data_IF_254339144374
#
_entry.id   IF_254339144374
#
_cell.length_a   1.000
_cell.length_b   1.000
_cell.length_c   1.000
_cell.angle_alpha   90.00
_cell.angle_beta   90.00
_cell.angle_gamma   90.00
#
_symmetry.space_group_name_H-M   'P 1'
#
loop_
_entity.id
_entity.type
_entity.pdbx_description
1 polymer ?
#
# COMPACT_ATOMS: atom_id res chain seq x y z
N UNK A 1 -60.05 -4.73 20.39
CA UNK A 1 -59.46 -5.00 22.14
C UNK A 1 -59.40 -6.63 21.46
N UNK A 2 -57.91 -6.40 20.66
CA UNK A 2 -57.06 -7.74 20.78
C UNK A 2 -55.81 -7.57 20.97
N UNK A 3 -55.08 -7.72 22.17
CA UNK A 3 -53.77 -6.91 22.94
C UNK A 3 -52.83 -8.32 22.30
N UNK A 4 -51.90 -8.32 21.50
CA UNK A 4 -51.18 -9.30 21.00
C UNK A 4 -49.58 -8.93 22.03
N UNK A 5 -49.34 -9.87 22.99
CA UNK A 5 -47.96 -9.94 24.35
C UNK A 5 -46.90 -10.21 23.17
N UNK A 6 -46.26 -9.28 22.83
CA UNK A 6 -45.00 -9.64 22.43
C UNK A 6 -43.97 -10.06 23.58
N UNK A 7 -42.99 -11.09 23.28
CA UNK A 7 -42.71 -11.82 24.12
C UNK A 7 -41.25 -11.51 24.05
N UNK A 8 -40.17 -10.92 25.22
CA UNK A 8 -38.61 -10.57 24.84
C UNK A 8 -38.10 -11.41 24.84
N UNK A 9 -37.67 -11.57 23.09
CA UNK A 9 -36.30 -12.63 23.04
C UNK A 9 -35.21 -12.18 24.37
N UNK A 10 -34.63 -13.49 25.06
CA UNK A 10 -33.93 -13.64 25.46
C UNK A 10 -32.28 -13.59 24.37
N UNK A 11 -31.03 -12.24 24.15
CA UNK A 11 -29.98 -12.11 23.56
C UNK A 11 -29.22 -12.84 24.76
N UNK A 12 -28.69 -14.02 24.15
CA UNK A 12 -27.97 -15.21 24.28
C UNK A 12 -26.66 -14.63 24.05
N UNK A 13 -25.96 -13.42 25.08
CA UNK A 13 -24.50 -13.32 24.71
C UNK A 13 -23.59 -14.24 24.22
N UNK A 14 -22.71 -13.90 22.65
CA UNK A 14 -21.61 -14.63 22.47
C UNK A 14 -20.75 -14.92 23.20
N UNK A 15 -20.67 -16.09 23.61
CA UNK A 15 -19.41 -17.01 24.65
C UNK A 15 -18.31 -16.27 23.35
N UNK A 16 -17.62 -15.59 24.14
CA UNK A 16 -16.08 -15.36 23.48
C UNK A 16 -15.24 -16.72 23.58
N UNK A 17 -15.11 -17.42 22.57
CA UNK A 17 -13.96 -18.13 21.75
C UNK A 17 -13.02 -17.21 21.83
N UNK A 18 -12.12 -18.31 22.94
CA UNK A 18 -10.55 -17.29 22.79
C UNK A 18 -10.04 -18.30 21.63
N UNK A 19 -9.60 -17.79 20.19
CA UNK A 19 -8.62 -17.67 19.74
C UNK A 19 -7.61 -17.80 20.54
N UNK A 20 -7.06 -19.42 20.57
CA UNK A 20 -5.52 -19.83 21.10
C UNK A 20 -4.86 -19.54 19.77
N UNK A 21 -3.86 -18.37 19.45
CA UNK A 21 -2.89 -18.12 18.35
C UNK A 21 -1.91 -18.53 19.13
N UNK A 22 -1.86 -20.35 18.52
CA UNK A 22 -0.69 -21.13 18.40
C UNK A 22 0.21 -20.76 17.32
N UNK A 23 1.61 -19.99 18.37
CA UNK A 23 2.55 -19.00 18.14
C UNK A 23 4.04 -19.72 17.67
N UNK A 24 3.56 -20.52 16.63
CA UNK A 24 4.55 -21.10 15.99
C UNK A 24 5.77 -20.50 15.45
N UNK A 25 7.01 -20.14 15.93
CA UNK A 25 8.25 -19.54 15.04
C UNK A 25 9.18 -20.18 13.82
N UNK A 26 8.85 -20.50 12.83
CA UNK A 26 9.16 -21.08 12.11
C UNK A 26 9.54 -20.03 9.95
N UNK A 27 10.28 -19.99 10.26
CA UNK A 27 11.05 -19.29 9.23
C UNK A 27 12.20 -18.27 9.72
N UNK A 28 13.72 -18.92 9.97
CA UNK A 28 14.53 -19.98 9.40
C UNK A 28 14.99 -18.39 8.37
N UNK A 29 15.73 -17.66 8.25
CA UNK A 29 17.11 -17.61 7.22
C UNK A 29 16.77 -16.96 5.88
N UNK A 30 16.29 -15.82 5.91
CA UNK A 30 17.35 -14.67 4.92
C UNK A 30 18.54 -14.53 5.21
N UNK A 31 19.42 -14.58 4.71
CA UNK A 31 20.82 -14.30 4.92
C UNK A 31 21.02 -12.80 4.07
N UNK A 32 21.46 -11.47 4.66
CA UNK A 32 21.77 -10.56 4.02
C UNK A 32 23.27 -11.19 2.68
N UNK A 33 23.22 -10.77 2.09
CA UNK A 33 24.13 -10.92 1.04
C UNK A 33 24.83 -9.23 1.02
N UNK A 34 25.78 -8.91 1.51
CA UNK A 34 26.90 -8.12 1.18
C UNK A 34 27.26 -7.72 0.02
N UNK A 35 27.28 -6.71 -0.22
CA UNK A 35 27.56 -6.31 -1.76
C UNK A 35 29.58 -7.06 -2.03
N UNK A 36 29.47 -8.00 -2.35
CA UNK A 36 30.63 -7.94 -3.21
C UNK A 36 31.53 -7.30 -3.96
N UNK A 37 31.91 -6.15 -3.77
CA UNK A 37 32.54 -5.11 -4.81
C UNK A 37 34.06 -5.83 -5.03
N UNK A 38 34.55 -6.71 -6.06
CA UNK A 38 35.79 -7.38 -6.06
C UNK A 38 35.58 -7.39 -7.56
N UNK A 39 36.35 -6.49 -8.50
CA UNK A 39 38.09 -7.06 -8.90
C UNK A 39 38.25 -7.33 -9.76
N UNK A 40 37.73 -6.99 -11.28
CA UNK A 40 38.10 -6.77 -12.28
C UNK A 40 39.64 -6.09 -13.44
N UNK A 41 40.66 -6.78 -12.58
CA UNK A 41 41.27 -6.30 -13.28
C UNK A 41 42.13 -7.11 -14.75
N UNK A 42 41.63 -6.76 -15.65
CA UNK A 42 42.54 -7.22 -16.56
C UNK A 42 43.83 -6.35 -17.32
N UNK A 43 44.83 -7.15 -17.56
CA UNK A 43 46.22 -7.07 -17.71
C UNK A 43 46.25 -5.66 -18.99
N UNK A 44 46.64 -4.74 -18.72
CA UNK A 44 47.61 -3.37 -19.41
C UNK A 44 48.63 -4.17 -19.82
N UNK A 45 48.99 -5.60 -21.00
CA UNK A 45 49.92 -5.62 -22.08
C UNK A 45 50.97 -4.89 -22.24
N UNK A 46 51.44 -4.87 -22.12
CA UNK A 46 53.27 -3.98 -22.63
C UNK A 46 52.90 -3.66 -23.91
N UNK A 47 54.16 -2.72 -23.16
CA UNK A 47 54.46 -0.94 -24.43
C UNK A 47 56.06 -1.76 -25.23
N UNK A 48 55.79 -1.93 -26.64
CA UNK A 48 56.82 -1.78 -27.22
C UNK A 48 56.83 -1.23 -28.51
N UNK A 49 57.73 -0.14 -28.26
CA UNK A 49 57.56 1.19 -29.93
C UNK A 49 58.50 0.40 -31.13
N UNK A 50 57.70 -0.59 -31.29
CA UNK A 50 58.20 -0.94 -33.39
C UNK A 50 58.17 0.18 -33.94
N UNK A 51 59.63 0.46 -34.49
CA UNK A 51 59.92 1.79 -35.52
C UNK A 51 59.47 1.38 -36.62
N UNK A 52 59.32 2.97 -37.09
CA UNK A 52 58.47 3.34 -38.39
C UNK A 52 59.42 2.69 -39.82
N UNK A 53 58.86 2.22 -40.48
CA UNK A 53 59.46 2.05 -41.81
C UNK A 53 59.81 3.55 -42.61
N UNK A 54 60.90 4.17 -42.76
CA UNK A 54 60.94 5.23 -43.65
C UNK A 54 60.42 5.30 -45.44
N UNK A 55 59.11 5.98 -45.49
CA UNK A 55 58.66 5.75 -46.75
C UNK A 55 59.60 6.72 -47.85
N UNK A 56 60.08 6.11 -48.83
CA UNK A 56 61.10 6.89 -49.95
C UNK A 56 60.06 7.59 -50.78
N UNK A 57 60.01 9.20 -50.89
CA UNK A 57 59.45 9.96 -51.35
C UNK A 57 59.82 9.91 -53.08
N UNK A 58 60.58 9.59 -53.54
CA UNK A 58 60.84 9.40 -54.80
C UNK A 58 60.13 9.08 -56.12
N UNK A 59 59.60 7.66 -55.54
CA UNK A 59 58.86 6.79 -57.08
C UNK A 59 57.28 7.56 -57.21
N UNK A 60 56.97 7.58 -58.17
CA UNK A 60 55.39 7.68 -59.44
C UNK A 60 54.66 7.89 -58.56
N UNK A 61 53.25 8.16 -58.54
CA UNK A 61 52.02 8.30 -58.22
C UNK A 61 51.16 7.01 -58.83
N UNK A 62 51.71 5.17 -58.43
CA UNK A 62 51.09 3.94 -59.23
C UNK A 62 49.57 4.23 -57.97
N UNK A 63 48.34 4.45 -58.80
CA UNK A 63 47.42 4.42 -58.34
C UNK A 63 47.34 3.86 -57.02
N UNK A 64 46.85 4.87 -56.12
CA UNK A 64 47.11 5.02 -54.74
C UNK A 64 46.30 3.74 -54.27
N UNK A 65 46.57 2.62 -53.98
CA UNK A 65 45.61 1.61 -53.77
C UNK A 65 45.39 2.13 -52.02
N UNK A 66 44.00 1.57 -52.36
CA UNK A 66 42.96 1.21 -51.06
C UNK A 66 43.51 1.07 -49.85
N UNK A 67 43.33 2.68 -48.90
CA UNK A 67 43.99 3.35 -47.96
C UNK A 67 43.91 2.03 -46.84
N UNK A 68 44.77 1.77 -46.22
CA UNK A 68 44.58 0.39 -45.04
C UNK A 68 43.10 0.99 -44.19
N UNK A 69 42.84 1.99 -43.92
CA UNK A 69 41.46 2.49 -43.99
C UNK A 69 40.17 1.48 -44.55
N UNK A 70 40.58 2.17 -45.96
CA UNK A 70 39.64 1.24 -46.55
C UNK A 70 39.76 -0.61 -46.79
N UNK A 71 40.62 -1.11 -46.93
CA UNK A 71 40.77 -2.29 -46.36
C UNK A 71 39.95 -2.55 -45.09
N UNK A 72 40.17 -2.15 -44.12
CA UNK A 72 39.31 -2.48 -42.74
C UNK A 72 37.62 -2.09 -42.68
N UNK A 73 37.65 -1.01 -43.60
CA UNK A 73 36.29 -0.64 -43.87
C UNK A 73 35.75 -1.91 -44.59
N UNK A 74 36.28 -2.52 -45.25
CA UNK A 74 36.02 -3.09 -46.38
C UNK A 74 36.07 -4.66 -45.59
N UNK A 75 36.72 -5.06 -45.02
CA UNK A 75 36.75 -5.88 -43.73
C UNK A 75 35.12 -6.05 -42.93
N UNK A 76 35.14 -5.02 -42.25
CA UNK A 76 33.75 -4.84 -41.65
C UNK A 76 32.54 -4.61 -42.09
N UNK A 77 32.50 -4.32 -43.86
CA UNK A 77 31.44 -4.37 -44.19
C UNK A 77 31.30 -5.63 -44.75
N UNK A 78 32.42 -6.63 -45.03
CA UNK A 78 32.43 -8.13 -45.48
C UNK A 78 32.16 -9.03 -43.92
N UNK A 79 32.45 -8.32 -42.48
CA UNK A 79 31.85 -9.26 -42.03
C UNK A 79 30.85 -8.84 -41.43
N UNK A 80 30.13 -7.83 -41.81
CA UNK A 80 28.53 -7.38 -41.28
C UNK A 80 27.81 -8.10 -42.24
N UNK A 81 28.22 -8.69 -43.78
CA UNK A 81 27.55 -9.11 -44.73
C UNK A 81 27.66 -10.29 -44.09
N UNK A 82 28.82 -10.94 -43.83
CA UNK A 82 28.79 -12.39 -43.76
C UNK A 82 28.07 -12.61 -41.92
N UNK A 83 27.74 -11.62 -41.09
CA UNK A 83 26.91 -12.02 -39.86
C UNK A 83 25.72 -11.74 -40.48
N UNK A 84 24.98 -10.69 -41.38
CA UNK A 84 23.94 -10.95 -41.79
C UNK A 84 23.49 -12.30 -42.81
N UNK A 85 24.23 -13.09 -43.51
CA UNK A 85 24.51 -14.25 -44.01
C UNK A 85 24.35 -15.33 -43.27
N UNK A 86 24.69 -14.94 -41.75
CA UNK A 86 24.78 -16.04 -40.62
C UNK A 86 23.61 -16.03 -39.47
N UNK A 87 22.91 -14.53 -39.76
CA UNK A 87 21.50 -14.17 -39.00
C UNK A 87 20.73 -14.69 -39.88
N UNK A 88 21.07 -14.82 -41.09
CA UNK A 88 19.57 -15.37 -42.28
C UNK A 88 19.81 -16.88 -42.81
N UNK A 89 20.82 -17.54 -41.88
CA UNK A 89 20.66 -18.74 -41.80
C UNK A 89 19.66 -19.88 -40.86
N UNK A 90 18.99 -20.68 -41.43
CA UNK A 90 17.37 -21.13 -40.83
C UNK A 90 17.66 -21.47 -39.27
N UNK A 91 19.31 -22.13 -39.10
CA UNK A 91 19.23 -22.14 -37.82
C UNK A 91 19.50 -21.28 -36.66
N UNK A 92 19.48 -19.81 -36.98
CA UNK A 92 19.72 -18.72 -36.52
C UNK A 92 18.44 -18.13 -36.36
N UNK A 93 17.55 -17.98 -36.99
CA UNK A 93 16.00 -18.22 -37.18
C UNK A 93 15.63 -18.34 -35.83
N UNK A 94 15.89 -19.94 -36.15
CA UNK A 94 15.06 -20.96 -34.99
C UNK A 94 15.77 -20.55 -33.58
N UNK A 95 16.59 -20.00 -33.29
CA UNK A 95 17.37 -19.94 -32.04
C UNK A 95 17.17 -18.20 -31.76
N UNK A 96 16.74 -17.41 -32.66
CA UNK A 96 16.00 -16.09 -32.32
C UNK A 96 14.92 -16.46 -31.87
N UNK A 97 13.77 -17.28 -32.40
CA UNK A 97 12.38 -17.64 -32.18
C UNK A 97 12.76 -18.00 -30.76
N UNK A 98 13.31 -19.12 -30.55
CA UNK A 98 13.13 -19.66 -29.35
C UNK A 98 13.70 -18.62 -28.35
N UNK A 99 14.69 -17.55 -28.32
CA UNK A 99 15.08 -16.32 -27.32
C UNK A 99 13.96 -15.40 -27.41
N UNK A 100 13.16 -15.39 -28.50
CA UNK A 100 12.11 -14.40 -28.12
C UNK A 100 10.94 -15.02 -27.79
N UNK A 101 10.44 -16.44 -27.65
CA UNK A 101 9.72 -17.14 -27.43
C UNK A 101 10.19 -16.92 -25.44
N UNK A 102 11.16 -17.39 -25.05
CA UNK A 102 11.70 -17.30 -23.73
C UNK A 102 11.54 -16.07 -23.22
N UNK A 103 12.24 -14.80 -23.98
CA UNK A 103 11.93 -13.50 -23.29
C UNK A 103 10.56 -13.10 -22.97
N UNK A 104 9.39 -13.22 -24.24
CA UNK A 104 8.18 -13.42 -23.57
C UNK A 104 7.92 -13.98 -22.57
N UNK A 105 8.10 -14.99 -22.40
CA UNK A 105 7.71 -15.68 -21.25
C UNK A 105 8.30 -15.10 -19.63
N UNK A 106 9.37 -14.41 -20.05
CA UNK A 106 10.20 -13.87 -18.94
C UNK A 106 9.50 -12.76 -18.48
N UNK A 107 9.20 -11.81 -19.26
CA UNK A 107 8.16 -10.29 -19.30
C UNK A 107 6.79 -10.73 -19.02
N UNK A 108 6.14 -11.78 -19.68
CA UNK A 108 4.34 -12.19 -18.86
C UNK A 108 4.84 -12.71 -17.73
N UNK A 109 5.94 -13.51 -17.36
CA UNK A 109 5.62 -14.04 -15.80
C UNK A 109 5.98 -12.93 -15.10
N UNK A 110 7.11 -12.05 -15.34
CA UNK A 110 7.45 -11.01 -14.33
C UNK A 110 5.83 -9.64 -14.49
N UNK A 111 4.88 -9.42 -15.25
CA UNK A 111 3.73 -8.58 -15.39
C UNK A 111 2.97 -9.69 -14.26
N UNK A 112 3.05 -10.65 -14.22
CA UNK A 112 2.04 -11.44 -13.78
C UNK A 112 2.47 -11.33 -11.99
N UNK A 113 3.44 -11.31 -11.56
CA UNK A 113 4.11 -11.21 -10.32
C UNK A 113 3.75 -9.61 -9.93
N UNK A 114 3.76 -8.81 -10.74
CA UNK A 114 3.98 -7.68 -10.39
C UNK A 114 2.05 -7.01 -10.35
N UNK A 115 1.42 -7.74 -11.07
CA UNK A 115 -0.03 -7.50 -11.24
C UNK A 115 -0.95 -8.07 -9.57
N UNK A 116 -0.18 -9.69 -9.48
CA UNK A 116 -0.48 -10.57 -8.03
C UNK A 116 0.11 -9.56 -7.15
N UNK A 117 1.63 -9.02 -6.77
CA UNK A 117 1.81 -8.21 -5.70
C UNK A 117 1.06 -6.67 -5.80
N UNK A 118 0.62 -6.09 -6.64
CA UNK A 118 -0.32 -4.94 -6.64
C UNK A 118 -1.92 -5.45 -6.19
N UNK A 119 -2.12 -6.01 -6.48
CA UNK A 119 -3.74 -6.72 -6.12
C UNK A 119 -3.14 -7.12 -4.37
N UNK A 120 -2.80 -7.38 -4.05
CA UNK A 120 -2.37 -8.01 -2.35
C UNK A 120 -2.51 -6.23 -1.85
N UNK A 121 -1.26 -5.65 -2.58
CA UNK A 121 -1.15 -4.38 -1.56
C UNK A 121 -2.40 -3.58 -1.42
N UNK A 122 -3.61 -3.68 -2.53
CA UNK A 122 -4.42 -2.43 -2.83
C UNK A 122 -5.22 -3.63 -1.20
N UNK A 123 -5.44 -4.89 -1.34
CA UNK A 123 -5.95 -5.74 -0.02
C UNK A 123 -6.07 -5.41 0.96
N UNK A 124 -4.42 -5.68 0.88
CA UNK A 124 -3.51 -4.90 2.83
C UNK A 124 -4.20 -3.60 3.08
N UNK A 125 -4.10 -2.52 1.98
CA UNK A 125 -4.63 -1.12 2.37
C UNK A 125 -5.76 -1.06 3.09
N UNK A 126 -6.92 -1.73 2.12
CA UNK A 126 -8.37 -1.68 2.30
C UNK A 126 -8.37 -2.36 3.62
N UNK A 127 -7.64 -3.50 4.29
CA UNK A 127 -8.04 -3.81 5.47
C UNK A 127 -7.26 -2.76 6.44
N UNK A 128 -6.35 -2.29 6.55
CA UNK A 128 -5.64 -1.30 7.19
C UNK A 128 -6.75 -0.08 7.24
N UNK A 129 -7.19 0.36 6.54
CA UNK A 129 -8.54 1.63 6.39
C UNK A 129 -9.32 0.62 7.48
N UNK A 130 -10.06 -0.70 7.52
CA UNK A 130 -11.04 -1.37 8.13
C UNK A 130 -10.37 -1.01 9.22
N UNK A 131 -8.91 -1.05 9.61
CA UNK A 131 -8.79 -1.54 11.05
C UNK A 131 -8.96 0.07 12.03
N UNK A 132 -8.76 0.78 10.98
CA UNK A 132 -8.24 2.37 11.71
C UNK A 132 -9.91 2.82 11.85
N UNK A 133 -10.58 2.61 10.77
CA UNK A 133 -12.24 3.01 11.11
C UNK A 133 -12.79 2.50 12.69
N UNK A 134 -12.38 1.33 12.43
CA UNK A 134 -12.59 -0.17 13.96
C UNK A 134 -12.22 0.95 15.58
N UNK A 135 -10.58 1.27 14.97
CA UNK A 135 -10.08 1.92 16.25
C UNK A 135 -11.10 3.06 16.93
N UNK A 136 -11.05 4.02 15.58
CA UNK A 136 -11.67 5.29 15.61
C UNK A 136 -12.88 5.07 16.27
N UNK A 137 -13.87 3.91 15.46
CA UNK A 137 -15.35 3.82 16.27
C UNK A 137 -15.76 3.83 17.66
N UNK A 138 -14.56 2.51 17.99
CA UNK A 138 -14.15 2.49 19.78
C UNK A 138 -13.69 3.55 20.14
N UNK A 139 -12.69 4.90 19.84
CA UNK A 139 -12.18 5.17 20.85
C UNK A 139 -13.81 6.43 20.68
N UNK A 140 -14.50 6.70 19.69
CA UNK A 140 -15.83 7.67 20.03
C UNK A 140 -16.63 6.76 20.71
N UNK A 141 -17.21 5.54 20.61
CA UNK A 141 -17.80 4.95 21.81
C UNK A 141 -17.47 5.24 23.43
N UNK A 142 -16.03 4.93 23.70
CA UNK A 142 -15.41 5.08 25.04
C UNK A 142 -15.92 6.49 25.39
N UNK A 143 -15.27 7.86 23.91
CA UNK A 143 -16.05 9.09 24.72
C UNK A 143 -17.24 9.09 25.03
N UNK A 144 -18.42 8.96 24.12
CA UNK A 144 -19.60 9.14 24.15
C UNK A 144 -19.95 8.32 25.66
N UNK A 145 -19.67 7.38 26.13
CA UNK A 145 -19.76 7.07 27.81
C UNK A 145 -19.95 7.55 28.38
N UNK A 146 -18.30 7.85 28.65
CA UNK A 146 -17.43 8.51 29.59
C UNK A 146 -17.48 10.13 29.66
N UNK A 147 -17.35 10.66 28.53
CA UNK A 147 -17.75 12.05 29.09
C UNK A 147 -19.11 12.45 29.92
N UNK A 148 -20.01 12.03 29.26
CA UNK A 148 -21.43 12.64 29.82
C UNK A 148 -21.34 12.06 31.52
N UNK A 149 -20.91 11.16 31.77
CA UNK A 149 -20.71 10.55 33.07
C UNK A 149 -19.54 11.05 34.07
N UNK A 150 -18.68 11.76 33.50
CA UNK A 150 -17.93 12.95 33.99
C UNK A 150 -18.30 14.22 34.01
N UNK A 151 -18.82 14.81 32.82
CA UNK A 151 -19.74 15.87 32.84
C UNK A 151 -20.69 16.43 34.45
N UNK A 152 -21.08 15.40 34.98
CA UNK A 152 -21.76 15.42 36.23
C UNK A 152 -20.71 15.63 37.70
N UNK A 153 -19.45 15.70 37.06
CA UNK A 153 -18.39 16.46 38.57
C UNK A 153 -18.07 17.34 38.12
N UNK A 154 -17.35 18.08 39.28
CA UNK A 154 -16.69 19.05 39.61
C UNK A 154 -15.46 19.22 39.98
N UNK A 155 -14.49 19.41 38.89
CA UNK A 155 -12.80 19.38 39.16
C UNK A 155 -12.28 20.53 39.95
N UNK A 156 -11.08 19.81 40.75
CA UNK A 156 -10.56 20.95 41.47
C UNK A 156 -9.96 22.20 40.57
N UNK A 157 -9.76 22.19 39.21
CA UNK A 157 -9.01 23.19 38.29
C UNK A 157 -10.66 24.23 37.89
N UNK A 158 -11.93 24.14 38.53
CA UNK A 158 -12.84 24.66 37.97
C UNK A 158 -12.58 25.99 38.78
N UNK A 159 -12.28 27.03 38.19
CA UNK A 159 -13.29 28.55 38.85
C UNK A 159 -14.77 29.24 38.76
N UNK A 160 -15.54 28.48 39.26
CA UNK A 160 -16.66 29.03 39.60
C UNK A 160 -16.78 30.82 39.83
N UNK A 161 -17.54 31.89 38.98
CA UNK A 161 -17.70 32.71 40.00
C UNK A 161 -18.86 32.95 40.69
N UNK A 162 -18.70 33.61 41.49
CA UNK A 162 -20.12 33.24 43.04
C UNK A 162 -21.67 34.37 42.09
N UNK A 163 -21.45 34.71 41.27
CA UNK A 163 -22.84 35.00 40.26
C UNK A 163 -22.90 34.42 39.21
N UNK A 164 -22.27 33.00 39.18
CA UNK A 164 -22.66 32.85 37.73
C UNK A 164 -24.04 32.12 37.52
N UNK A 165 -24.67 32.24 36.69
CA UNK A 165 -26.34 31.80 36.34
C UNK A 165 -26.17 31.43 35.28
N UNK A 166 -26.55 29.91 34.93
CA UNK A 166 -26.90 29.41 33.47
C UNK A 166 -28.04 30.06 33.14
N UNK A 167 -28.35 30.76 32.04
CA UNK A 167 -29.57 30.86 31.27
C UNK A 167 -29.37 29.74 30.05
N UNK A 168 -29.83 28.89 29.71
CA UNK A 168 -30.20 27.41 29.28
C UNK A 168 -31.07 28.33 27.63
N UNK A 169 -31.71 29.11 27.61
CA UNK A 169 -32.61 29.62 26.70
C UNK A 169 -31.52 30.87 25.62
N UNK A 170 -30.16 31.38 26.30
CA UNK A 170 -29.32 32.26 25.64
C UNK A 170 -28.48 31.17 24.57
N UNK A 171 -28.27 29.91 25.61
CA UNK A 171 -27.46 28.66 24.70
C UNK A 171 -28.40 28.46 23.32
N UNK A 172 -29.45 28.29 23.19
CA UNK A 172 -30.46 27.33 22.50
C UNK A 172 -30.60 28.30 21.20
N UNK A 173 -29.97 29.28 20.58
CA UNK A 173 -29.77 29.95 19.75
C UNK A 173 -28.39 28.85 19.11
N UNK A 174 -28.65 28.19 17.86
CA UNK A 174 -27.00 27.98 16.96
C UNK A 174 -27.45 29.29 16.16
N UNK A 175 -27.20 30.17 16.24
CA UNK A 175 -26.92 31.46 15.66
C UNK A 175 -26.35 30.83 14.45
N UNK A 176 -27.12 30.78 12.85
CA UNK A 176 -26.10 30.48 11.99
C UNK A 176 -24.94 31.23 11.78
N UNK A 177 -24.04 31.43 12.26
CA UNK A 177 -23.03 31.66 11.90
C UNK A 177 -22.33 30.64 10.66
N UNK A 178 -23.06 31.13 9.76
CA UNK A 178 -22.84 30.54 8.19
C UNK A 178 -21.62 31.74 7.89
N UNK A 179 -20.41 31.20 8.40
CA UNK A 179 -19.44 31.87 8.36
C UNK A 179 -18.61 31.39 7.23
N UNK A 180 -19.12 30.99 6.17
CA UNK A 180 -18.61 31.38 4.65
C UNK A 180 -16.85 30.81 4.94
N UNK A 181 -16.35 29.33 5.10
CA UNK A 181 -15.12 28.88 4.98
C UNK A 181 -14.96 27.55 4.16
N UNK A 182 -15.92 27.94 3.55
CA UNK A 182 -16.09 26.80 2.04
C UNK A 182 -14.94 26.87 0.55
N UNK A 183 -14.49 28.10 0.82
CA UNK A 183 -13.67 28.41 -0.49
C UNK A 183 -12.23 28.72 -0.31
N UNK A 184 -11.53 27.85 0.66
CA UNK A 184 -10.47 27.57 0.70
C UNK A 184 -9.43 26.26 0.38
N UNK A 185 -10.12 25.83 -0.30
CA UNK A 185 -9.56 24.08 -1.06
C UNK A 185 -9.47 24.54 -2.29
N UNK A 186 -8.62 25.36 -3.13
CA UNK A 186 -8.29 25.26 -4.12
C UNK A 186 -6.54 25.60 -4.48
N UNK A 187 -5.63 25.22 -3.70
CA UNK A 187 -4.40 25.25 -4.31
C UNK A 187 -3.24 24.07 -3.22
N UNK A 188 -3.84 23.32 -4.52
CA UNK A 188 -3.09 21.76 -3.89
C UNK A 188 -2.67 21.40 -5.53
N UNK A 189 -1.25 21.48 -6.16
CA UNK A 189 -0.80 21.71 -6.94
C UNK A 189 0.62 22.33 -6.80
N UNK A 190 1.23 21.88 -5.86
CA UNK A 190 2.78 22.57 -5.25
C UNK A 190 3.38 21.24 -5.33
N UNK A 191 4.16 20.70 -6.22
CA UNK A 191 5.30 19.13 -6.20
C UNK A 191 5.77 19.24 -4.98
N UNK A 192 5.50 18.04 -4.02
CA UNK A 192 6.35 17.96 -2.70
C UNK A 192 8.01 17.98 -3.15
N UNK A 193 8.87 19.13 -2.91
CA UNK A 193 9.94 19.43 -2.32
C UNK A 193 10.71 18.07 -1.12
N UNK A 194 11.30 17.34 -1.96
CA UNK A 194 11.57 16.27 -0.99
C UNK A 194 12.64 17.20 0.08
N UNK A 195 12.29 17.02 1.11
CA UNK A 195 13.29 16.94 2.33
C UNK A 195 13.82 16.05 2.32
N UNK A 196 14.94 15.99 2.21
CA UNK A 196 15.78 14.28 2.84
C UNK A 196 15.61 13.61 3.57
N UNK A 197 15.74 12.92 4.22
CA UNK A 197 15.89 12.22 5.22
C UNK A 197 17.15 12.04 5.59
N UNK A 198 17.50 13.05 6.95
CA UNK A 198 18.89 13.18 7.56
C UNK A 198 18.70 13.96 8.68
N UNK A 199 18.55 14.17 9.63
CA UNK A 199 19.45 13.66 10.75
C UNK A 199 18.47 13.61 11.76
N UNK A 200 18.26 12.41 13.01
CA UNK A 200 18.18 13.04 14.37
C UNK A 200 17.70 14.77 14.97
N UNK A 201 16.83 14.60 15.02
CA UNK A 201 15.95 15.28 16.56
C UNK A 201 16.52 15.08 17.53
N UNK A 202 17.44 15.84 18.37
CA UNK A 202 17.62 15.29 19.85
C UNK A 202 16.23 15.75 20.26
N UNK A 203 15.83 14.80 21.29
CA UNK A 203 14.95 14.91 22.05
C UNK A 203 15.40 16.44 23.10
N UNK A 204 14.13 17.28 23.09
CA UNK A 204 14.53 18.56 23.84
C UNK A 204 14.42 18.54 25.15
N UNK A 205 15.90 18.36 25.94
CA UNK A 205 16.09 17.72 26.72
C UNK A 205 15.45 18.20 27.83
N UNK A 206 14.46 17.13 28.92
CA UNK A 206 13.12 17.68 29.91
C UNK A 206 13.82 18.44 31.10
N UNK A 207 13.78 19.62 30.99
CA UNK A 207 13.93 20.76 31.74
C UNK A 207 13.78 20.24 33.34
N UNK A 208 14.43 19.79 34.30
CA UNK A 208 14.13 19.00 35.70
C UNK A 208 14.05 20.17 36.22
N UNK A 209 13.96 21.66 36.02
CA UNK A 209 14.46 21.99 36.92
C UNK A 209 13.83 23.99 36.79
N UNK A 210 12.37 23.89 36.82
CA UNK A 210 11.72 25.20 36.79
C UNK A 210 10.98 25.47 38.41
N UNK A 211 11.74 26.43 39.33
CA UNK A 211 11.61 26.22 40.58
C UNK A 211 10.15 26.94 41.49
N UNK A 212 9.67 25.71 42.31
CA UNK A 212 8.69 25.45 42.73
C UNK A 212 8.59 26.78 43.83
N UNK A 213 7.81 27.58 42.83
CA UNK A 213 7.17 28.55 43.63
C UNK A 213 6.07 28.47 44.78
N UNK A 214 5.70 28.90 45.90
CA UNK A 214 4.72 28.94 46.78
C UNK A 214 3.22 29.20 45.81
N UNK A 215 3.08 28.24 45.07
CA UNK A 215 2.00 28.49 44.30
C UNK A 215 1.51 27.18 43.05
N UNK A 216 2.90 26.12 42.64
CA UNK A 216 2.97 25.33 41.92
C UNK A 216 2.24 24.14 42.77
N UNK A 217 1.01 23.98 42.43
CA UNK A 217 0.09 22.71 43.04
C UNK A 217 -0.87 23.20 41.60
N UNK A 218 -0.59 22.64 40.41
CA UNK A 218 -1.14 20.95 40.75
C UNK A 218 -0.76 20.08 39.41
N UNK A 219 0.13 19.48 39.67
CA UNK A 219 0.10 18.78 37.84
C UNK A 219 -0.15 17.30 38.71
N UNK A 220 -0.95 17.40 39.70
CA UNK A 220 -1.77 15.89 39.73
C UNK A 220 -2.84 15.66 38.78
N UNK A 221 -3.38 14.42 38.37
CA UNK A 221 -4.38 14.01 37.75
C UNK A 221 -5.71 14.70 38.17
N UNK A 222 -6.37 15.34 37.55
CA UNK A 222 -7.53 16.50 37.80
C UNK A 222 -8.61 15.53 38.71
N UNK A 223 -8.89 15.92 39.72
CA UNK A 223 -9.95 15.39 40.51
C UNK A 223 -11.21 15.34 40.75
N UNK A 224 -11.68 14.75 40.21
CA UNK A 224 -13.60 14.66 40.08
C UNK A 224 -13.68 14.30 41.54
N UNK A 225 -14.72 15.33 41.62
CA UNK A 225 -15.60 15.36 43.27
C UNK A 225 -16.93 15.87 43.05
N UNK A 226 -17.98 15.36 43.85
CA UNK A 226 -19.54 15.53 43.84
C UNK A 226 -19.78 16.06 45.11
N UNK A 227 -19.90 17.48 45.57
CA UNK A 227 -20.33 17.53 47.24
C UNK A 227 -21.65 17.17 46.57
N UNK A 228 -21.72 16.57 48.44
CA UNK A 228 -23.48 16.12 48.98
C UNK A 228 -24.65 17.45 48.63
N UNK A 229 -23.91 18.35 48.59
CA UNK A 229 -24.83 19.47 48.70
C UNK A 229 -24.20 20.62 47.88
N UNK A 230 -24.91 20.93 46.51
CA UNK A 230 -24.34 21.53 45.56
C UNK A 230 -25.16 23.07 45.80
N UNK A 231 -24.11 24.57 45.36
CA UNK A 231 -24.87 25.61 45.78
C UNK A 231 -25.42 25.40 44.32
N UNK A 232 -26.20 26.94 43.99
CA UNK A 232 -26.68 26.82 42.91
C UNK A 232 -26.07 27.39 41.82
N UNK A 233 -25.26 28.24 41.89
CA UNK A 233 -24.50 28.37 41.23
C UNK A 233 -23.94 27.04 40.45
N UNK A 234 -22.71 26.29 41.58
CA UNK A 234 -22.28 24.95 40.64
C UNK A 234 -23.17 24.09 40.56
N UNK A 235 -24.85 24.01 40.55
CA UNK A 235 -25.40 23.18 39.80
C UNK A 235 -25.70 24.23 38.37
N UNK A 236 -25.91 25.42 38.24
CA UNK A 236 -25.98 25.89 37.01
C UNK A 236 -24.47 25.69 36.48
N UNK A 237 -23.14 25.30 37.05
CA UNK A 237 -22.17 25.12 36.40
C UNK A 237 -22.04 23.76 35.50
N UNK A 238 -22.75 22.90 36.26
CA UNK A 238 -22.59 21.41 35.68
C UNK A 238 -23.33 21.18 34.81
N UNK A 239 -24.75 22.04 35.23
CA UNK A 239 -25.84 21.76 33.62
C UNK A 239 -25.30 22.20 32.24
N UNK A 240 -24.40 24.00 32.45
CA UNK A 240 -23.46 23.96 31.49
C UNK A 240 -23.23 23.34 30.95
N UNK A 241 -22.04 22.65 31.49
CA UNK A 241 -21.15 21.76 31.48
C UNK A 241 -21.71 20.75 30.60
N UNK A 242 -23.26 20.14 31.34
CA UNK A 242 -23.81 19.07 30.41
C UNK A 242 -24.18 19.23 29.23
N UNK A 243 -24.59 20.46 28.75
CA UNK A 243 -25.24 20.91 28.10
C UNK A 243 -23.89 21.14 27.15
N UNK A 244 -22.95 21.86 27.57
CA UNK A 244 -21.39 21.85 26.06
C UNK A 244 -20.88 20.58 25.90
N UNK A 245 -20.89 19.52 26.88
CA UNK A 245 -20.64 18.05 26.55
C UNK A 245 -21.30 17.53 25.50
N UNK A 246 -22.94 17.39 25.68
CA UNK A 246 -23.46 16.94 25.03
C UNK A 246 -23.44 17.19 23.45
N UNK A 247 -23.59 18.80 23.19
CA UNK A 247 -23.22 20.05 21.86
C UNK A 247 -22.35 19.14 21.39
N UNK A 248 -21.09 19.04 21.85
CA UNK A 248 -19.47 18.64 21.75
C UNK A 248 -19.68 17.18 21.24
N UNK A 249 -20.07 16.04 21.83
CA UNK A 249 -20.53 15.07 21.43
C UNK A 249 -21.22 14.64 20.31
N UNK A 250 -22.45 15.85 19.53
CA UNK A 250 -23.10 15.60 18.81
C UNK A 250 -22.59 15.93 17.88
N UNK A 251 -21.61 16.93 17.77
CA UNK A 251 -21.13 18.21 16.33
C UNK A 251 -19.65 16.53 16.25
N UNK A 252 -19.17 16.07 16.95
CA UNK A 252 -18.17 14.86 17.15
C UNK A 252 -19.21 13.33 16.29
N UNK A 253 -20.10 13.04 16.75
CA UNK A 253 -21.01 11.91 16.01
C UNK A 253 -20.92 12.46 14.41
N UNK A 254 -21.72 14.24 14.25
CA UNK A 254 -22.45 14.03 13.22
C UNK A 254 -20.68 14.21 12.01
N UNK A 255 -19.39 14.59 12.59
CA UNK A 255 -18.50 14.54 12.13
C UNK A 255 -17.80 13.37 11.55
N UNK A 256 -18.18 11.78 12.89
CA UNK A 256 -17.48 11.25 12.63
C UNK A 256 -18.73 10.32 11.62
N UNK A 257 -19.84 10.43 11.55
CA UNK A 257 -20.52 9.93 10.66
C UNK A 257 -20.06 10.12 8.87
N UNK A 258 -19.89 11.23 8.83
CA UNK A 258 -19.15 11.73 7.34
C UNK A 258 -17.78 11.19 6.99
N UNK A 259 -16.99 10.71 8.14
CA UNK A 259 -15.57 10.41 8.09
C UNK A 259 -15.60 9.04 7.85
N UNK A 260 -16.94 8.50 8.49
CA UNK A 260 -16.53 6.74 8.55
C UNK A 260 -17.40 6.54 7.16
N UNK A 261 -18.42 6.95 6.72
CA UNK A 261 -19.27 6.93 5.37
C UNK A 261 -17.85 7.50 3.89
N UNK A 262 -17.38 8.25 3.99
CA UNK A 262 -16.07 8.53 3.16
C UNK A 262 -14.86 7.38 3.31
N UNK A 263 -14.78 6.91 4.51
CA UNK A 263 -14.06 5.79 4.75
C UNK A 263 -14.27 4.11 4.24
N UNK A 264 -15.65 4.30 4.73
CA UNK A 264 -16.34 2.88 3.67
C UNK A 264 -16.15 2.93 2.10
N UNK A 265 -16.65 3.93 1.14
CA UNK A 265 -16.56 4.21 0.39
C UNK A 265 -14.93 4.17 -0.30
N UNK A 266 -13.92 4.76 0.57
CA UNK A 266 -12.28 4.51 0.06
C UNK A 266 -12.11 2.63 0.28
N UNK A 267 -12.97 2.08 1.38
CA UNK A 267 -12.51 0.38 1.70
C UNK A 267 -13.28 -0.39 0.63
N UNK A 268 -14.35 0.44 0.00
CA UNK A 268 -15.45 -0.50 -1.14
C UNK A 268 -14.05 -0.04 -2.33
N UNK A 269 -13.87 1.30 -2.88
CA UNK A 269 -12.73 1.46 -4.21
C UNK A 269 -11.57 0.55 -4.23
N UNK A 270 -10.82 0.42 -2.84
CA UNK A 270 -9.67 -0.51 -2.90
C UNK A 270 -9.93 -1.99 -2.71
N UNK A 271 -11.06 -2.38 -2.46
CA UNK A 271 -11.63 -3.82 -2.82
C UNK A 271 -12.12 -4.14 -4.18
N UNK A 272 -13.12 -3.16 -4.65
CA UNK A 272 -13.19 -3.37 -6.11
C UNK A 272 -11.92 -3.44 -6.91
N UNK A 273 -11.10 -2.29 -6.72
CA UNK A 273 -10.00 -2.28 -7.58
C UNK A 273 -9.17 -3.39 -7.53
N UNK A 274 -8.63 -3.75 -6.25
CA UNK A 274 -8.23 -4.95 -6.02
C UNK A 274 -8.77 -6.22 -6.32
N UNK A 275 -10.18 -6.24 -6.65
CA UNK A 275 -10.43 -7.47 -7.58
C UNK A 275 -10.58 -7.06 -8.44
N UNK A 276 -10.99 -6.00 -9.42
CA UNK A 276 -10.69 -5.78 -10.60
C UNK A 276 -9.09 -6.23 -11.20
N UNK A 277 -8.00 -5.80 -10.83
CA UNK A 277 -6.65 -6.52 -10.77
C UNK A 277 -6.18 -7.75 -10.71
N UNK A 278 -7.22 -7.97 -9.92
CA UNK A 278 -7.31 -10.02 -9.57
C UNK A 278 -7.69 -10.57 -10.96
N UNK A 279 -8.74 -10.08 -11.62
CA UNK A 279 -9.78 -10.66 -12.48
C UNK A 279 -8.91 -10.25 -14.05
N UNK A 280 -7.90 -9.35 -14.18
CA UNK A 280 -7.03 -8.61 -14.94
C UNK A 280 -6.00 -9.42 -15.24
N UNK A 281 -5.65 -10.28 -14.04
CA UNK A 281 -4.55 -11.31 -13.33
C UNK A 281 -5.18 -12.52 -14.26
N UNK A 282 -6.33 -13.07 -14.19
CA UNK A 282 -6.74 -14.11 -14.55
C UNK A 282 -7.11 -14.58 -15.72
N UNK A 283 -7.78 -13.32 -16.43
CA UNK A 283 -7.97 -13.01 -17.83
C UNK A 283 -6.59 -13.03 -18.36
N UNK A 284 -5.49 -12.39 -18.12
CA UNK A 284 -4.35 -12.14 -19.29
C UNK A 284 -3.87 -13.89 -18.59
N UNK A 285 -4.12 -14.72 -17.69
CA UNK A 285 -3.39 -15.56 -17.65
C UNK A 285 -3.86 -16.54 -18.53
N UNK A 286 -5.45 -17.50 -18.78
CA UNK A 286 -5.95 -17.44 -20.12
C UNK A 286 -6.14 -17.29 -21.02
N UNK A 287 -6.09 -16.20 -21.29
CA UNK A 287 -5.72 -15.52 -22.80
C UNK A 287 -4.51 -16.07 -23.01
N UNK A 288 -3.06 -16.30 -22.29
CA UNK A 288 -1.80 -16.63 -22.54
C UNK A 288 -1.73 -18.21 -22.77
N UNK A 289 -2.77 -18.90 -21.98
CA UNK A 289 -2.81 -20.53 -21.99
C UNK A 289 -3.37 -20.67 -23.31
N UNK A 290 -4.52 -19.88 -24.08
CA UNK A 290 -5.48 -20.17 -25.15
C UNK A 290 -3.93 -19.91 -26.46
N UNK A 291 -2.98 -18.94 -26.82
CA UNK A 291 -1.92 -18.77 -27.59
C UNK A 291 -1.12 -19.82 -27.45
N UNK A 292 -0.80 -20.02 -26.22
CA UNK A 292 -0.12 -21.52 -26.45
C UNK A 292 -0.47 -22.52 -26.96
N UNK A 293 -1.32 -22.99 -26.64
CA UNK A 293 -1.85 -24.62 -27.10
C UNK A 293 -2.07 -24.10 -28.85
N UNK A 294 -2.36 -22.98 -29.21
CA UNK A 294 -2.59 -22.47 -30.62
C UNK A 294 -1.18 -23.13 -31.17
N UNK A 295 0.52 -22.61 -30.37
CA UNK A 295 1.28 -22.56 -31.25
C UNK A 295 1.94 -24.14 -31.18
N UNK A 296 1.59 -25.48 -30.42
CA UNK A 296 2.22 -26.52 -30.40
C UNK A 296 1.46 -27.33 -31.67
N UNK A 297 0.23 -27.00 -32.13
CA UNK A 297 -0.49 -27.67 -33.09
C UNK A 297 0.14 -27.42 -34.30
N UNK A 298 0.72 -26.49 -34.73
CA UNK A 298 1.14 -26.60 -36.33
C UNK A 298 2.46 -27.01 -36.94
N UNK A 299 3.05 -27.98 -36.40
CA UNK A 299 4.46 -28.96 -36.60
C UNK A 299 4.02 -30.53 -36.61
N UNK A 300 3.36 -31.18 -36.23
CA UNK A 300 3.16 -32.27 -36.04
C UNK A 300 2.58 -32.38 -37.51
N UNK A 301 3.69 -32.55 -38.80
CA UNK A 301 3.06 -33.64 -40.10
C UNK A 301 3.26 -34.91 -39.54
N UNK A 302 1.62 -35.79 -39.84
CA UNK A 302 1.24 -36.78 -38.89
C UNK A 302 2.17 -37.79 -40.05
N UNK A 303 3.33 -38.37 -39.58
CA UNK A 303 3.36 -40.04 -40.19
C UNK A 303 2.77 -40.84 -40.00
N UNK A 304 2.16 -41.33 -40.54
CA UNK A 304 1.31 -42.32 -41.23
C UNK A 304 1.90 -43.54 -40.62
N UNK A 305 1.62 -44.15 -39.10
CA UNK A 305 2.00 -45.17 -38.60
C UNK A 305 0.37 -45.94 -38.42
N UNK A 306 0.49 -46.97 -38.34
CA UNK A 306 -0.89 -47.56 -38.75
C UNK A 306 -0.60 -48.81 -37.27
N UNK A 307 -1.68 -49.21 -37.25
CA UNK A 307 -2.05 -50.04 -36.03
C UNK A 307 -2.40 -50.13 -34.49
N UNK A 308 -3.26 -50.25 -33.89
CA UNK A 308 -3.93 -51.15 -33.52
C UNK A 308 -4.59 -51.06 -31.86
N UNK A 309 -5.84 -51.54 -31.98
CA UNK A 309 -6.62 -51.92 -30.71
C UNK A 309 -6.41 -50.99 -29.27
N UNK A 310 -7.82 -50.16 -29.19
CA UNK A 310 -8.90 -50.80 -27.99
C UNK A 310 -8.06 -50.67 -26.63
N UNK A 311 -8.71 -49.72 -25.76
CA UNK A 311 -9.23 -49.61 -24.77
C UNK A 311 -10.37 -48.36 -24.28
N UNK A 312 -11.74 -48.94 -24.41
CA UNK A 312 -13.00 -48.66 -23.58
C UNK A 312 -12.93 -48.85 -22.28
N UNK A 313 -12.99 -47.76 -21.76
CA UNK A 313 -12.51 -47.77 -19.86
C UNK A 313 -13.80 -46.70 -19.70
N UNK A 314 -15.28 -46.72 -19.70
CA UNK A 314 -16.19 -46.16 -18.92
C UNK A 314 -16.21 -46.48 -17.69
N UNK A 315 -15.69 -45.34 -17.15
CA UNK A 315 -15.94 -45.19 -15.23
C UNK A 315 -16.96 -44.22 -14.72
N UNK A 316 -18.25 -45.01 -14.44
CA UNK A 316 -19.48 -44.47 -13.97
C UNK A 316 -18.65 -43.72 -12.52
N UNK A 317 -18.82 -42.35 -12.26
CA UNK A 317 -19.13 -42.55 -10.48
C UNK A 317 -19.96 -41.81 -10.04
N UNK A 318 -20.73 -42.66 -9.23
CA UNK A 318 -21.90 -42.51 -8.39
C UNK A 318 -21.92 -41.21 -7.96
N UNK A 319 -23.49 -40.69 -8.07
CA UNK A 319 -23.81 -39.70 -6.81
C UNK A 319 -23.39 -40.13 -5.62
N UNK A 320 -23.22 -39.58 -4.38
CA UNK A 320 -23.25 -40.45 -3.16
C UNK A 320 -23.85 -38.62 -2.45
N UNK A 321 -25.29 -38.62 -2.14
CA UNK A 321 -25.99 -38.05 -0.84
C UNK A 321 -25.03 -37.84 0.69
N UNK A 322 -25.45 -36.50 0.73
CA UNK A 322 -25.32 -36.65 2.18
C UNK A 322 -25.10 -34.87 2.84
#
# INVERSE_FOLDING_TARGET
>A
MQSESAVPESITSPTQESIEIDSTPNGAGETNVAPTAADDKMDTNDTQPKKRPRIDMTTQPRKKGRSVFGMVLGTLKKAKDEDKVRAGTETARRRAEVEERLARELTRRKDQVRMESESKKQRSKAHQREEDLALKDSMIRQRQSTLPALANFLLTTDNIPSDFTFDPSAVAEPGDNDTNMTDATMKENAPPRGKQLSQFLPLPPRSRNAPSGPGARVDGPPIYFLPAVLLPQQKAFLEKRQFETKRLLASEEEAWKVERQKGLEEIQTLKQSAQEAQEAARSAEVKADENAESSVVTDTKPVPNGTAAENDSTMDVIEGER
#
